data_IF_097165096687
#
_entry.id   IF_097165096687
#
_cell.length_a   1.000
_cell.length_b   1.000
_cell.length_c   1.000
_cell.angle_alpha   90.00
_cell.angle_beta   90.00
_cell.angle_gamma   90.00
#
_symmetry.space_group_name_H-M   'P 1'
#
loop_
_entity.id
_entity.type
_entity.pdbx_description
1 polymer ?
#
# COMPACT_ATOMS: atom_id res chain seq x y z
N UNK A 1 -21.86 -22.98 31.58
CA UNK A 1 -21.09 -21.63 30.94
C UNK A 1 -19.85 -22.38 30.25
N UNK A 2 -19.60 -23.91 29.58
CA UNK A 2 -18.99 -24.22 28.92
C UNK A 2 -19.44 -24.10 27.28
N UNK A 3 -20.68 -23.89 26.55
CA UNK A 3 -20.64 -23.67 25.13
C UNK A 3 -20.31 -22.25 24.21
N UNK A 4 -20.69 -21.34 25.21
CA UNK A 4 -19.95 -19.86 24.18
C UNK A 4 -18.26 -19.72 24.46
N UNK A 5 -17.84 -20.54 25.51
CA UNK A 5 -16.20 -20.28 25.24
C UNK A 5 -15.70 -21.38 23.77
N UNK A 6 -16.78 -21.99 23.64
CA UNK A 6 -15.69 -23.00 23.16
C UNK A 6 -16.16 -22.79 21.13
N UNK A 7 -16.97 -21.94 21.35
CA UNK A 7 -17.44 -21.00 20.18
C UNK A 7 -16.42 -19.78 19.69
N UNK A 8 -16.55 -19.48 20.66
CA UNK A 8 -15.10 -18.45 21.02
C UNK A 8 -14.00 -18.43 20.22
N UNK A 9 -13.29 -20.00 21.02
CA UNK A 9 -12.38 -20.52 20.53
C UNK A 9 -12.26 -21.14 19.13
N UNK A 10 -13.90 -21.00 18.72
CA UNK A 10 -13.63 -21.84 17.07
C UNK A 10 -13.38 -20.71 16.08
N UNK A 11 -14.02 -19.57 16.73
CA UNK A 11 -13.95 -17.92 15.60
C UNK A 11 -12.44 -17.85 15.66
N UNK A 12 -11.58 -17.67 16.94
CA UNK A 12 -10.43 -17.26 16.78
C UNK A 12 -9.30 -18.04 16.06
N UNK A 13 -9.62 -19.70 16.28
CA UNK A 13 -8.83 -20.45 15.48
C UNK A 13 -8.98 -20.03 13.65
N UNK A 14 -10.07 -19.85 13.13
CA UNK A 14 -11.04 -19.67 12.21
C UNK A 14 -10.43 -18.07 10.97
N UNK A 15 -9.92 -16.65 12.72
CA UNK A 15 -9.19 -15.98 12.03
C UNK A 15 -7.93 -16.26 12.24
N UNK A 16 -7.26 -16.95 12.84
CA UNK A 16 -5.87 -17.27 13.16
C UNK A 16 -5.18 -17.79 11.77
N UNK A 17 -6.07 -18.70 11.33
CA UNK A 17 -5.73 -19.91 9.76
C UNK A 17 -5.59 -18.93 8.58
N UNK A 18 -6.77 -17.24 8.86
CA UNK A 18 -6.60 -16.80 7.70
C UNK A 18 -5.62 -16.18 7.09
N UNK A 19 -4.36 -15.47 8.25
CA UNK A 19 -3.35 -14.91 8.83
C UNK A 19 -3.39 -13.70 8.24
N UNK A 20 -2.40 -13.43 7.36
CA UNK A 20 -2.67 -11.58 6.75
C UNK A 20 -3.08 -10.97 6.59
N UNK A 21 -4.10 -11.89 5.20
CA UNK A 21 -4.83 -11.65 4.48
C UNK A 21 -6.02 -11.26 5.25
N UNK A 22 -6.55 -11.73 6.10
CA UNK A 22 -7.85 -11.73 7.35
C UNK A 22 -9.14 -12.60 6.60
N UNK A 23 -9.77 -12.52 6.89
CA UNK A 23 -11.16 -13.34 6.57
C UNK A 23 -12.70 -12.68 7.11
N UNK A 24 -13.47 -12.61 6.08
CA UNK A 24 -14.53 -11.95 6.17
C UNK A 24 -15.82 -12.50 7.31
N UNK A 25 -16.81 -11.53 7.80
CA UNK A 25 -17.90 -12.37 8.72
C UNK A 25 -18.42 -13.49 8.17
N UNK A 26 -18.96 -13.18 6.94
CA UNK A 26 -19.32 -14.51 5.85
C UNK A 26 -19.13 -15.60 5.66
N UNK A 27 -17.35 -15.85 5.39
CA UNK A 27 -16.58 -16.96 5.49
C UNK A 27 -16.62 -17.30 6.80
N UNK A 28 -16.36 -16.58 8.31
CA UNK A 28 -16.16 -16.93 9.29
C UNK A 28 -17.72 -17.90 9.57
N UNK A 29 -18.95 -17.30 8.97
CA UNK A 29 -20.26 -17.85 9.22
C UNK A 29 -20.13 -19.55 8.32
N UNK A 30 -19.93 -19.31 7.32
CA UNK A 30 -19.73 -20.64 6.64
C UNK A 30 -18.63 -21.59 7.42
N UNK A 31 -17.62 -21.43 7.46
CA UNK A 31 -16.87 -22.64 8.71
C UNK A 31 -17.58 -22.60 10.03
N UNK A 32 -17.42 -22.04 10.53
CA UNK A 32 -18.09 -21.76 11.89
C UNK A 32 -19.18 -22.51 11.92
N UNK A 33 -20.23 -22.26 11.32
CA UNK A 33 -21.77 -22.85 11.25
C UNK A 33 -22.84 -22.05 12.23
N UNK A 34 -22.12 -20.54 12.69
CA UNK A 34 -22.63 -20.00 13.34
C UNK A 34 -23.76 -19.19 13.18
N UNK A 35 -24.73 -18.41 13.70
CA UNK A 35 -25.40 -17.60 13.26
C UNK A 35 -24.92 -16.51 13.53
N UNK A 36 -24.89 -15.25 12.42
CA UNK A 36 -24.33 -13.75 12.50
C UNK A 36 -24.46 -12.89 13.66
N UNK A 37 -25.75 -13.26 14.61
CA UNK A 37 -26.11 -12.30 15.37
C UNK A 37 -25.01 -12.96 16.70
N UNK A 38 -24.74 -14.18 16.47
CA UNK A 38 -23.56 -14.50 17.77
C UNK A 38 -22.16 -14.05 17.35
N UNK A 39 -22.03 -14.05 16.09
CA UNK A 39 -20.20 -14.09 15.12
C UNK A 39 -20.26 -12.60 15.80
N UNK A 40 -21.04 -11.67 15.84
CA UNK A 40 -20.64 -10.32 16.05
C UNK A 40 -20.79 -10.16 17.50
N UNK A 41 -20.93 -10.61 18.19
CA UNK A 41 -20.97 -10.96 20.09
C UNK A 41 -19.16 -11.00 20.38
N UNK A 42 -19.27 -12.44 19.40
CA UNK A 42 -17.91 -13.22 19.31
C UNK A 42 -16.80 -12.33 18.84
N UNK A 43 -17.31 -11.26 17.75
CA UNK A 43 -15.97 -10.79 17.59
C UNK A 43 -15.97 -9.55 17.97
N UNK A 44 -16.71 -8.80 18.47
CA UNK A 44 -17.11 -7.63 19.60
C UNK A 44 -15.80 -7.48 20.75
N UNK A 45 -16.38 -9.11 21.33
CA UNK A 45 -15.84 -9.34 22.10
C UNK A 45 -13.90 -9.57 22.23
N UNK A 46 -13.81 -10.30 21.24
CA UNK A 46 -12.32 -10.88 20.66
C UNK A 46 -11.42 -8.99 20.47
N UNK A 47 -12.26 -7.80 19.44
CA UNK A 47 -11.69 -6.93 19.13
C UNK A 47 -11.53 -6.14 20.69
N UNK A 48 -12.89 -6.09 21.64
CA UNK A 48 -12.51 -5.37 23.00
C UNK A 48 -11.07 -5.88 23.70
N UNK A 49 -10.95 -7.62 23.98
CA UNK A 49 -9.92 -7.96 24.28
C UNK A 49 -8.76 -7.74 23.50
N UNK A 50 -8.64 -6.79 22.61
CA UNK A 50 -7.35 -6.79 21.44
C UNK A 50 -6.60 -7.82 21.18
N UNK A 51 -7.50 -8.86 20.95
CA UNK A 51 -7.24 -10.71 20.29
C UNK A 51 -7.13 -10.51 18.68
N UNK A 52 -8.28 -9.43 18.07
CA UNK A 52 -8.19 -9.52 16.84
C UNK A 52 -8.24 -7.87 16.87
N UNK A 53 -7.56 -7.62 15.16
CA UNK A 53 -8.17 -6.47 14.59
C UNK A 53 -9.47 -6.43 13.29
N UNK A 54 -9.87 -5.26 13.30
CA UNK A 54 -10.56 -5.13 12.00
C UNK A 54 -9.87 -4.32 10.95
N UNK A 55 -9.52 -4.63 9.70
CA UNK A 55 -9.07 -3.56 9.05
C UNK A 55 -9.97 -3.73 7.66
N UNK A 56 -10.30 -2.54 6.91
CA UNK A 56 -10.67 -2.39 5.71
C UNK A 56 -10.13 -2.67 4.19
N UNK A 57 -10.53 -3.88 3.82
CA UNK A 57 -9.31 -3.99 2.37
C UNK A 57 -9.51 -3.06 1.61
N UNK A 58 -8.79 -2.36 1.28
CA UNK A 58 -8.59 -1.51 0.00
C UNK A 58 -8.76 -2.41 -1.42
N UNK A 59 -8.78 -3.43 -1.61
CA UNK A 59 -9.20 -4.58 -2.54
C UNK A 59 -10.43 -4.89 -2.21
N UNK A 60 -11.37 -4.89 -3.09
CA UNK A 60 -12.54 -5.44 -3.12
C UNK A 60 -13.71 -4.52 -2.34
N UNK A 61 -13.87 -3.38 -2.80
CA UNK A 61 -15.23 -2.83 -2.22
C UNK A 61 -15.55 -2.12 -1.00
N UNK A 62 -13.98 -2.04 -0.29
CA UNK A 62 -14.64 -1.88 1.20
C UNK A 62 -14.60 -2.26 2.50
N UNK A 63 -14.23 -3.46 1.86
CA UNK A 63 -14.50 -4.80 2.77
C UNK A 63 -14.13 -4.87 4.39
N UNK A 64 -14.55 -5.11 5.10
CA UNK A 64 -14.28 -5.60 6.53
C UNK A 64 -13.57 -6.93 7.05
N UNK A 65 -12.37 -6.96 6.91
CA UNK A 65 -11.90 -8.10 7.02
C UNK A 65 -11.07 -8.18 8.72
N UNK A 66 -11.08 -9.44 8.80
CA UNK A 66 -10.77 -9.68 10.50
C UNK A 66 -9.25 -10.67 10.52
N UNK A 67 -8.52 -10.36 11.53
CA UNK A 67 -7.25 -10.95 11.25
C UNK A 67 -6.23 -10.75 13.14
N UNK A 68 -5.37 -11.38 13.18
CA UNK A 68 -5.20 -10.91 15.05
C UNK A 68 -4.31 -9.92 15.14
N UNK A 69 -4.83 -9.31 16.16
CA UNK A 69 -4.20 -8.13 16.57
C UNK A 69 -2.93 -7.64 16.21
N UNK A 70 -1.88 -8.72 16.07
CA UNK A 70 -0.24 -8.35 15.92
C UNK A 70 -0.09 -8.26 14.65
N UNK A 71 -0.81 -8.78 13.76
CA UNK A 71 -0.57 -9.14 12.21
C UNK A 71 -0.64 -7.97 11.46
N UNK A 72 0.52 -7.83 11.13
CA UNK A 72 0.51 -6.76 9.69
C UNK A 72 -0.19 -6.89 8.63
N UNK A 73 -1.31 -6.45 8.20
CA UNK A 73 -1.90 -6.58 6.98
C UNK A 73 -1.19 -6.78 5.48
N UNK A 74 -1.84 -8.09 4.59
CA UNK A 74 -0.84 -8.03 3.37
C UNK A 74 -1.07 -6.70 2.57
N UNK A 75 -0.10 -6.85 1.64
CA UNK A 75 -0.32 -5.55 1.31
C UNK A 75 -0.99 -5.44 0.22
N UNK A 76 -1.48 -6.96 -0.59
CA UNK A 76 -3.18 -6.75 -1.32
C UNK A 76 -4.29 -6.70 -0.46
N UNK A 77 -4.31 -6.18 0.78
CA UNK A 77 -5.13 -5.68 2.12
C UNK A 77 -5.04 -4.19 1.83
N UNK A 78 -3.88 -4.04 2.07
CA UNK A 78 -3.33 -2.09 2.45
C UNK A 78 -3.34 -1.51 1.17
N UNK A 79 -3.06 -1.72 -0.16
CA UNK A 79 -2.99 -1.05 -0.78
C UNK A 79 -1.24 -0.92 -0.95
N UNK A 80 -0.40 -1.35 -0.38
CA UNK A 80 0.69 -0.82 -0.98
C UNK A 80 1.41 0.58 -0.60
N UNK A 81 2.30 1.34 -1.41
CA UNK A 81 2.83 2.43 -0.99
C UNK A 81 2.39 3.47 -0.80
N UNK A 82 0.98 3.41 -1.83
CA UNK A 82 -0.07 4.97 -1.82
C UNK A 82 -1.11 4.75 -1.03
N UNK A 83 -1.13 3.93 0.12
CA UNK A 83 -2.63 3.95 0.72
C UNK A 83 -2.07 4.07 2.16
N UNK A 84 -2.67 5.03 2.73
CA UNK A 84 -2.48 5.37 4.54
C UNK A 84 -3.57 5.27 5.10
N UNK A 85 -3.55 4.21 6.17
CA UNK A 85 -5.38 4.51 6.99
C UNK A 85 -5.96 3.66 5.99
N UNK A 86 -6.11 3.34 4.66
CA UNK A 86 -7.18 2.58 3.82
C UNK A 86 -7.56 4.16 2.76
N UNK A 87 -6.66 4.92 3.04
CA UNK A 87 -7.21 6.07 2.21
C UNK A 87 -5.89 6.31 0.94
N UNK A 88 -6.67 6.48 -0.42
CA UNK A 88 -5.65 6.80 -1.28
C UNK A 88 -4.86 8.11 -0.87
N UNK A 89 -3.15 7.72 -0.86
CA UNK A 89 -3.02 9.32 -0.99
C UNK A 89 -2.48 10.40 -2.01
N UNK A 90 -3.89 11.11 -2.83
CA UNK A 90 -3.69 11.34 -3.91
C UNK A 90 -2.71 12.62 -4.04
N UNK A 91 -2.40 13.15 -2.49
CA UNK A 91 -1.30 14.49 -2.45
C UNK A 91 -0.30 13.95 -2.95
N UNK A 92 0.32 12.70 -2.16
CA UNK A 92 1.81 12.06 -2.33
C UNK A 92 1.68 11.83 -3.59
N UNK A 93 1.16 11.26 -4.72
CA UNK A 93 1.25 11.16 -5.86
C UNK A 93 1.50 12.40 -6.40
N UNK A 94 0.66 13.35 -6.13
CA UNK A 94 0.98 14.77 -7.13
C UNK A 94 2.43 15.40 -6.72
N UNK A 95 3.20 14.98 -4.88
CA UNK A 95 3.97 15.43 -4.89
C UNK A 95 5.37 15.16 -5.10
N UNK A 96 5.30 13.53 -5.46
CA UNK A 96 6.19 12.47 -6.40
C UNK A 96 6.16 13.32 -8.09
N UNK A 97 5.13 13.37 -8.32
CA UNK A 97 5.12 14.25 -9.99
C UNK A 97 5.68 15.07 -9.71
N UNK A 98 5.24 15.82 -9.18
CA UNK A 98 5.98 17.38 -8.92
C UNK A 98 7.60 17.62 -9.00
N UNK A 99 7.91 16.38 -7.68
CA UNK A 99 9.71 16.14 -7.42
C UNK A 99 10.32 16.15 -9.24
N UNK A 100 9.71 14.60 -10.08
CA UNK A 100 10.66 14.31 -11.03
C UNK A 100 10.23 15.18 -12.15
N UNK A 101 8.93 15.56 -12.17
CA UNK A 101 8.88 17.65 -13.43
C UNK A 101 10.30 18.03 -12.78
N UNK A 102 10.41 18.47 -11.27
CA UNK A 102 11.45 19.37 -11.33
C UNK A 102 12.64 19.29 -11.44
N UNK A 103 13.01 17.52 -11.59
CA UNK A 103 14.31 16.88 -11.39
C UNK A 103 14.62 17.19 -12.99
N UNK A 104 13.43 16.69 -13.88
CA UNK A 104 13.73 16.75 -15.43
C UNK A 104 14.07 18.23 -15.62
N UNK A 105 13.16 19.15 -15.63
CA UNK A 105 13.37 20.38 -15.98
C UNK A 105 14.70 20.69 -15.47
N UNK A 106 14.80 20.76 -14.53
CA UNK A 106 16.87 20.79 -14.02
C UNK A 106 17.36 21.02 -14.71
N UNK A 107 17.70 19.16 -15.07
CA UNK A 107 18.50 18.51 -15.86
C UNK A 107 17.98 19.00 -17.09
N UNK A 108 17.12 19.28 -18.28
CA UNK A 108 17.15 20.24 -18.80
C UNK A 108 17.65 21.30 -19.38
N UNK A 109 17.62 21.89 -18.54
CA UNK A 109 17.89 23.60 -18.00
C UNK A 109 19.44 23.89 -17.67
N UNK A 110 19.92 22.90 -16.94
CA UNK A 110 21.39 22.70 -17.22
C UNK A 110 22.36 22.50 -18.34
N UNK A 111 21.77 21.28 -19.18
CA UNK A 111 21.93 20.70 -20.79
C UNK A 111 21.84 22.19 -21.46
N UNK A 112 20.66 23.28 -21.34
CA UNK A 112 20.71 23.84 -22.59
C UNK A 112 22.05 25.35 -22.04
N UNK A 113 21.74 25.25 -20.78
CA UNK A 113 23.02 26.40 -20.29
C UNK A 113 24.65 25.63 -20.82
N UNK A 114 24.98 24.58 -20.60
CA UNK A 114 25.87 23.83 -21.41
C UNK A 114 26.73 24.62 -22.71
N UNK A 115 27.32 24.97 -22.23
CA UNK A 115 28.34 25.51 -24.16
C UNK A 115 28.90 24.32 -25.01
N UNK A 116 28.73 23.13 -24.40
CA UNK A 116 28.51 21.95 -25.04
C UNK A 116 28.17 21.72 -26.52
N UNK A 117 28.36 20.81 -27.84
CA UNK A 117 28.18 20.48 -28.80
C UNK A 117 26.75 19.85 -28.39
N UNK A 118 26.07 20.35 -29.73
CA UNK A 118 24.61 20.03 -29.90
C UNK A 118 23.89 18.86 -29.56
N UNK A 119 24.91 17.63 -29.76
CA UNK A 119 24.69 16.96 -29.60
C UNK A 119 24.78 16.03 -28.26
N UNK A 120 26.00 16.33 -27.52
CA UNK A 120 26.26 16.79 -26.37
C UNK A 120 25.32 16.92 -25.41
N UNK A 121 24.71 18.04 -25.44
CA UNK A 121 24.11 19.30 -24.73
C UNK A 121 22.14 18.06 -25.00
N UNK A 122 22.56 17.54 -26.12
CA UNK A 122 20.89 17.33 -26.19
C UNK A 122 20.60 15.65 -25.59
N UNK A 123 21.55 15.23 -25.54
CA UNK A 123 22.45 13.88 -24.63
C UNK A 123 22.16 13.84 -22.83
N UNK A 124 22.83 15.02 -22.82
CA UNK A 124 23.41 15.44 -21.49
C UNK A 124 21.25 15.91 -20.41
N UNK A 125 20.47 16.16 -21.32
CA UNK A 125 18.74 16.47 -21.25
C UNK A 125 17.73 15.56 -20.97
N UNK A 126 18.81 14.35 -21.18
CA UNK A 126 17.73 12.86 -20.99
C UNK A 126 17.70 12.26 -19.66
N UNK A 127 17.09 11.64 -18.59
CA UNK A 127 17.06 11.00 -18.00
C UNK A 127 16.36 9.55 -17.66
N UNK A 128 17.49 8.62 -17.81
CA UNK A 128 16.88 6.93 -17.70
C UNK A 128 15.69 7.08 -16.32
N UNK A 129 15.25 6.03 -16.17
CA UNK A 129 14.39 5.49 -15.32
C UNK A 129 14.94 5.45 -13.94
N UNK A 130 16.02 5.17 -14.00
CA UNK A 130 17.05 4.55 -12.79
C UNK A 130 17.24 5.88 -12.10
N UNK A 131 17.83 7.37 -12.83
CA UNK A 131 18.08 8.26 -12.21
C UNK A 131 17.23 9.18 -11.65
N UNK A 132 15.58 9.27 -12.33
CA UNK A 132 14.94 9.58 -11.52
C UNK A 132 14.38 8.86 -10.09
N UNK A 133 14.20 7.83 -10.26
CA UNK A 133 14.14 6.85 -9.38
C UNK A 133 15.20 7.16 -8.27
N UNK A 134 16.67 7.26 -8.10
CA UNK A 134 17.45 7.48 -7.71
C UNK A 134 17.42 8.75 -6.77
N UNK A 135 17.04 9.97 -7.63
CA UNK A 135 16.57 11.66 -7.03
C UNK A 135 15.41 11.36 -5.99
N UNK A 136 14.10 10.70 -6.00
CA UNK A 136 13.14 10.43 -5.28
C UNK A 136 13.64 9.54 -3.66
N UNK A 137 14.44 8.71 -3.83
CA UNK A 137 15.27 8.22 -3.02
C UNK A 137 15.91 8.86 -2.16
N UNK A 138 16.99 9.53 -2.97
CA UNK A 138 17.59 10.75 -2.03
C UNK A 138 16.70 12.13 -1.55
N UNK A 139 15.47 12.21 -1.56
CA UNK A 139 14.67 13.10 -1.14
C UNK A 139 14.12 12.61 0.16
N UNK A 140 14.27 11.43 0.68
CA UNK A 140 13.77 11.36 1.40
C UNK A 140 12.52 11.34 2.32
N UNK A 141 11.12 11.30 1.08
CA UNK A 141 10.07 11.39 1.18
C UNK A 141 9.51 10.55 2.11
N UNK A 142 9.23 10.87 3.30
CA UNK A 142 9.30 9.79 4.85
C UNK A 142 7.96 8.75 5.12
N UNK A 143 7.99 8.05 3.58
CA UNK A 143 6.77 7.10 3.87
C UNK A 143 7.76 6.19 2.40
N UNK A 144 8.19 5.95 1.97
CA UNK A 144 9.07 5.41 0.63
C UNK A 144 10.13 4.98 0.80
N UNK A 145 10.83 4.99 1.83
CA UNK A 145 12.16 4.38 1.83
C UNK A 145 12.05 2.71 1.77
N UNK A 146 11.36 1.86 2.45
CA UNK A 146 11.25 0.57 2.30
C UNK A 146 10.85 -0.22 1.08
N UNK A 147 9.96 0.86 -0.04
CA UNK A 147 9.36 0.62 -1.24
C UNK A 147 10.46 1.37 -2.07
N UNK A 148 11.13 2.02 -1.96
CA UNK A 148 11.76 2.91 -3.09
C UNK A 148 13.54 1.86 -3.65
N UNK A 149 12.62 0.88 -4.48
CA UNK A 149 14.01 0.11 -4.81
C UNK A 149 13.79 0.06 -6.12
N UNK A 150 14.89 -0.12 -6.93
CA UNK A 150 14.55 -0.52 -8.37
C UNK A 150 13.84 -1.84 -8.67
N UNK A 151 12.90 -1.09 -9.62
CA UNK A 151 11.44 -2.48 -10.14
C UNK A 151 10.23 -2.13 -8.72
N UNK A 152 10.68 -1.85 -8.02
CA UNK A 152 9.31 -1.29 -6.65
C UNK A 152 8.05 -0.62 -6.96
N UNK A 153 7.40 -0.15 -6.44
CA UNK A 153 5.90 0.43 -6.53
C UNK A 153 5.78 1.76 -7.11
N UNK A 154 7.25 2.36 -6.27
CA UNK A 154 7.80 3.97 -6.49
C UNK A 154 8.89 3.87 -7.50
N UNK A 155 8.90 3.64 -9.02
CA UNK A 155 9.92 3.35 -9.97
C UNK A 155 8.68 3.87 -11.13
N UNK A 156 9.34 5.21 -11.78
CA UNK A 156 8.71 5.85 -13.47
C UNK A 156 8.97 4.36 -14.20
N UNK A 157 9.17 3.30 -13.88
CA UNK A 157 9.47 1.82 -15.26
C UNK A 157 7.99 1.00 -14.62
N UNK A 158 7.55 1.19 -13.71
CA UNK A 158 6.39 0.26 -13.03
C UNK A 158 5.22 0.67 -12.35
N UNK A 159 5.40 2.36 -11.93
CA UNK A 159 4.82 2.80 -11.44
C UNK A 159 3.35 3.73 -12.79
N UNK A 160 2.23 3.13 -12.62
CA UNK A 160 1.37 3.40 -13.14
C UNK A 160 0.84 4.72 -13.15
N UNK A 161 0.89 5.42 -11.83
CA UNK A 161 0.85 7.11 -11.86
C UNK A 161 1.53 8.26 -12.58
N UNK A 162 2.92 7.64 -12.58
CA UNK A 162 4.10 8.44 -12.92
C UNK A 162 4.01 7.97 -14.44
N UNK A 163 4.03 6.61 -15.03
CA UNK A 163 4.09 6.53 -16.55
C UNK A 163 3.25 7.65 -16.96
N UNK A 164 1.92 7.51 -16.51
CA UNK A 164 0.55 8.17 -17.59
C UNK A 164 1.26 9.25 -17.42
N UNK A 165 1.94 10.27 -16.27
CA UNK A 165 2.12 11.39 -16.36
C UNK A 165 3.06 12.04 -16.99
N UNK A 166 4.40 11.00 -17.41
CA UNK A 166 5.53 10.89 -18.45
C UNK A 166 5.28 11.14 -19.48
N UNK A 167 3.81 10.58 -19.94
CA UNK A 167 3.64 10.33 -21.64
C UNK A 167 2.91 11.84 -22.30
N UNK A 168 2.72 12.62 -21.46
CA UNK A 168 2.30 13.84 -22.00
C UNK A 168 3.48 14.76 -21.65
#
# INVERSE_FOLDING_TARGET
MKGSDNQEKLVYQIIEDAGNKGIWSRDIRYKSNLPLTEINKILKNLESKKLIKAVKSVAASKKKVYMLYNLQPDRSVTGGAWYSDQDFESEFVEVLNQQCFKFLQSKAETARESKQNPMIQRNSSFASSHEVWKYICELGISKVFDDCHEGGEISPSNCIYMTEWLEF
#
